data_IF_178865889669
#
_entry.id   IF_178865889669
#
_cell.length_a   1.000
_cell.length_b   1.000
_cell.length_c   1.000
_cell.angle_alpha   90.00
_cell.angle_beta   90.00
_cell.angle_gamma   90.00
#
_symmetry.space_group_name_H-M   'P 1'
#
loop_
_entity.id
_entity.type
_entity.pdbx_description
1 polymer ?
#
# COMPACT_ATOMS: atom_id res chain seq x y z
N UNK A 1 -3.13 -2.75 7.11
CA UNK A 1 -2.95 -1.65 6.73
C UNK A 1 -5.16 -1.17 6.51
N UNK A 2 -5.52 -2.14 6.37
CA UNK A 2 -7.39 -1.82 6.14
C UNK A 2 -7.71 -1.71 7.93
N UNK A 3 -7.62 -3.18 8.62
CA UNK A 3 -7.90 -2.92 10.15
C UNK A 3 -7.27 -1.67 11.00
N UNK A 4 -6.51 -0.95 10.42
CA UNK A 4 -5.38 0.44 10.72
C UNK A 4 -6.54 1.49 9.99
N UNK A 5 -6.75 1.41 8.83
CA UNK A 5 -7.84 2.38 8.81
C UNK A 5 -9.12 2.60 9.07
N UNK A 6 -9.79 1.63 9.90
CA UNK A 6 -10.76 1.01 10.36
C UNK A 6 -11.01 1.64 11.83
N UNK A 7 -10.06 1.31 12.73
CA UNK A 7 -9.65 1.56 13.74
C UNK A 7 -9.67 3.01 13.62
N UNK A 8 -8.68 3.65 12.90
CA UNK A 8 -8.06 5.17 12.58
C UNK A 8 -9.93 6.13 12.28
N UNK A 9 -9.90 5.66 11.10
CA UNK A 9 -11.03 6.32 10.87
C UNK A 9 -12.61 6.31 11.37
N UNK A 10 -12.70 5.03 11.93
CA UNK A 10 -14.51 4.20 12.70
C UNK A 10 -15.14 4.16 11.44
N UNK A 11 -14.69 3.93 10.30
CA UNK A 11 -15.79 3.36 9.52
C UNK A 11 -14.87 1.72 9.40
N UNK A 12 -15.91 0.87 8.76
CA UNK A 12 -15.48 -0.32 8.58
C UNK A 12 -14.84 -0.28 7.18
N UNK A 13 -13.34 -0.42 6.62
CA UNK A 13 -12.99 -0.60 5.85
C UNK A 13 -12.18 -2.30 5.47
N UNK A 14 -12.64 -3.08 4.12
CA UNK A 14 -11.93 -3.77 3.91
C UNK A 14 -10.65 -4.45 2.49
N UNK A 15 -9.91 -5.04 3.57
CA UNK A 15 -8.77 -5.74 2.11
C UNK A 15 -9.42 -6.57 1.16
N UNK A 16 -9.72 -6.12 -0.05
CA UNK A 16 -9.89 -6.53 -0.98
C UNK A 16 -9.04 -7.32 -1.91
N UNK A 17 -8.54 -8.56 -1.64
CA UNK A 17 -7.02 -8.88 -2.64
C UNK A 17 -8.07 -9.02 -3.90
N UNK A 18 -7.19 -8.86 -5.18
CA UNK A 18 -7.85 -9.22 -6.93
C UNK A 18 -6.83 -9.75 -7.02
N UNK A 19 -7.00 -10.45 -8.39
CA UNK A 19 -5.58 -10.50 -9.69
C UNK A 19 -5.09 -9.63 -10.48
N UNK A 20 -3.86 -9.17 -10.64
CA UNK A 20 -3.30 -8.28 -10.76
C UNK A 20 -3.91 -7.79 -12.37
N UNK A 21 -4.45 -8.88 -13.16
CA UNK A 21 -5.30 -8.12 -14.16
C UNK A 21 -6.80 -7.53 -13.66
N UNK A 22 -7.30 -7.49 -12.48
CA UNK A 22 -8.80 -7.28 -12.20
C UNK A 22 -8.75 -6.37 -11.30
N UNK A 23 -7.12 -6.00 -10.71
CA UNK A 23 -6.64 -4.77 -10.17
C UNK A 23 -6.66 -3.82 -10.78
N UNK A 24 -5.86 -3.70 -12.41
CA UNK A 24 -5.60 -3.25 -13.52
C UNK A 24 -7.08 -2.82 -14.02
N UNK A 25 -7.58 -3.57 -14.10
CA UNK A 25 -9.08 -2.79 -14.63
C UNK A 25 -10.22 -2.53 -13.64
N UNK A 26 -10.18 -2.40 -12.44
CA UNK A 26 -10.80 -1.87 -11.43
C UNK A 26 -9.94 -0.58 -11.48
N UNK A 27 -8.95 -0.21 -11.56
CA UNK A 27 -8.40 1.09 -11.73
C UNK A 27 -8.67 1.91 -12.82
N UNK A 28 -8.43 1.27 -14.12
CA UNK A 28 -8.74 1.65 -15.05
C UNK A 28 -10.23 2.26 -15.00
N UNK A 29 -11.03 1.59 -14.96
CA UNK A 29 -12.22 1.77 -14.79
C UNK A 29 -13.01 2.96 -13.40
N UNK A 30 -12.00 3.38 -12.38
CA UNK A 30 -11.73 4.31 -11.53
C UNK A 30 -11.25 5.70 -12.29
N UNK A 31 -10.83 5.40 -13.70
CA UNK A 31 -10.11 6.58 -14.31
C UNK A 31 -8.75 7.11 -14.20
N UNK A 32 -7.72 5.99 -13.43
CA UNK A 32 -6.54 6.17 -13.94
C UNK A 32 -6.25 5.71 -15.54
N UNK A 33 -5.07 6.57 -15.58
CA UNK A 33 -4.60 6.20 -17.17
C UNK A 33 -4.00 4.60 -17.13
N UNK A 34 -3.95 4.44 -18.40
CA UNK A 34 -3.61 2.49 -18.57
C UNK A 34 -2.41 2.29 -17.68
N UNK A 35 -1.03 3.23 -18.45
CA UNK A 35 0.00 2.46 -18.16
C UNK A 35 0.46 2.86 -16.60
N UNK A 36 -0.12 3.62 -16.27
CA UNK A 36 -0.68 3.75 -14.59
C UNK A 36 -0.92 2.58 -13.77
N UNK A 37 -2.22 2.75 -13.86
CA UNK A 37 -2.87 1.50 -14.00
C UNK A 37 -2.14 0.16 -13.78
N UNK A 38 -1.89 -0.29 -14.84
CA UNK A 38 -1.01 -1.73 -14.89
C UNK A 38 0.43 -1.49 -14.26
N UNK A 39 1.35 -0.26 -14.08
CA UNK A 39 2.27 -0.73 -13.17
C UNK A 39 2.32 -0.44 -11.67
N UNK A 40 0.92 0.16 -11.13
CA UNK A 40 0.45 0.20 -9.92
C UNK A 40 0.01 -1.47 -9.60
N UNK A 41 -0.94 -2.16 -10.46
CA UNK A 41 -1.04 -3.56 -10.21
C UNK A 41 0.21 -4.68 -10.75
N UNK A 42 0.95 -4.24 -11.43
CA UNK A 42 2.53 -5.39 -11.14
C UNK A 42 2.82 -5.29 -10.18
N UNK A 43 2.71 -3.69 -9.45
CA UNK A 43 3.86 -3.28 -8.50
C UNK A 43 2.77 -4.31 -6.89
N UNK A 44 1.70 -4.67 -7.07
CA UNK A 44 0.95 -5.35 -5.82
C UNK A 44 1.29 -6.72 -5.95
N UNK A 45 0.97 -7.26 -7.28
CA UNK A 45 1.76 -8.55 -7.59
C UNK A 45 3.12 -8.89 -7.18
N UNK A 46 4.13 -7.24 -7.57
CA UNK A 46 5.74 -8.13 -6.99
C UNK A 46 5.89 -7.98 -5.68
N UNK A 47 4.59 -7.09 -4.48
CA UNK A 47 4.74 -6.79 -3.50
C UNK A 47 4.20 -8.29 -2.24
N UNK A 48 3.44 -8.97 -3.56
CA UNK A 48 2.59 -10.11 -2.81
C UNK A 48 3.54 -11.14 -2.89
N UNK A 49 4.85 -11.27 -3.55
CA UNK A 49 5.94 -12.37 -4.07
C UNK A 49 7.05 -11.67 -2.32
N UNK A 50 6.85 -10.59 -2.36
CA UNK A 50 8.08 -9.98 -1.18
C UNK A 50 9.22 -9.06 -1.43
N UNK A 51 8.71 -8.14 -2.66
CA UNK A 51 9.46 -7.22 -3.70
C UNK A 51 9.37 -6.28 -2.72
N UNK A 52 8.49 -6.07 -1.86
CA UNK A 52 8.50 -4.54 -1.26
C UNK A 52 8.84 -5.16 0.39
N UNK A 53 9.08 -5.98 0.87
CA UNK A 53 9.75 -6.29 2.17
C UNK A 53 11.10 -6.04 2.42
N UNK A 54 11.62 -5.54 3.31
CA UNK A 54 12.98 -5.25 3.81
C UNK A 54 12.87 -5.29 5.27
N UNK A 55 13.77 -6.00 5.79
CA UNK A 55 13.96 -5.76 7.73
C UNK A 55 15.31 -5.26 8.07
N UNK A 56 16.37 -5.24 6.62
CA UNK A 56 17.53 -4.59 7.16
C UNK A 56 18.03 -3.46 8.14
N UNK A 57 16.67 -2.76 8.22
CA UNK A 57 16.97 -1.56 8.86
C UNK A 57 17.78 -0.82 8.43
N UNK A 58 18.04 -0.70 7.48
CA UNK A 58 19.35 0.21 6.55
C UNK A 58 19.21 1.49 7.00
N UNK A 59 17.76 2.40 6.50
CA UNK A 59 17.03 3.49 6.53
C UNK A 59 17.59 3.59 7.60
N UNK A 60 16.65 3.48 9.01
CA UNK A 60 16.24 3.57 10.43
C UNK A 60 18.41 4.13 10.91
N UNK A 61 19.38 3.06 10.40
CA UNK A 61 20.87 3.31 10.54
C UNK A 61 21.30 4.34 10.23
N UNK A 62 20.91 4.81 8.76
CA UNK A 62 21.42 5.62 7.83
C UNK A 62 20.96 7.44 8.35
N UNK A 63 19.60 7.16 9.41
CA UNK A 63 19.13 8.20 9.24
C UNK A 63 19.08 8.35 10.90
N UNK A 64 19.60 8.04 11.91
CA UNK A 64 19.75 7.90 13.16
C UNK A 64 19.09 8.03 13.67
N UNK A 65 17.25 7.68 13.40
CA UNK A 65 16.26 7.55 14.18
C UNK A 65 15.42 6.62 13.41
N UNK A 66 13.99 6.06 14.46
CA UNK A 66 13.29 5.02 13.97
C UNK A 66 12.67 5.82 12.65
N UNK A 67 12.28 4.39 11.96
CA UNK A 67 11.67 5.22 10.78
C UNK A 67 10.25 5.64 10.97
N UNK A 68 9.11 6.61 10.35
CA UNK A 68 8.19 6.83 10.25
C UNK A 68 7.23 5.84 10.48
N UNK A 69 6.31 5.23 11.37
CA UNK A 69 5.38 4.28 11.45
C UNK A 69 4.19 4.33 10.23
N UNK A 70 3.67 2.80 10.18
CA UNK A 70 1.92 2.97 9.52
C UNK A 70 1.20 3.96 10.06
N UNK A 71 1.07 3.51 11.11
CA UNK A 71 0.07 4.33 12.27
C UNK A 71 0.25 5.37 12.33
N UNK A 72 1.52 6.28 12.40
CA UNK A 72 1.38 7.41 12.43
C UNK A 72 1.47 8.47 11.28
N UNK A 73 1.81 7.72 10.04
CA UNK A 73 1.45 7.96 8.87
C UNK A 73 0.26 8.17 8.56
N UNK A 74 -0.32 6.96 8.86
CA UNK A 74 -2.36 7.22 8.32
C UNK A 74 -2.84 8.23 9.37
N UNK A 75 -2.24 8.60 10.81
CA UNK A 75 -2.70 9.78 11.66
C UNK A 75 -2.94 11.14 10.89
N UNK A 76 -1.70 11.14 10.51
CA UNK A 76 -1.56 12.64 9.93
C UNK A 76 -2.22 13.36 8.77
N UNK A 77 -3.31 12.37 8.02
CA UNK A 77 -4.01 12.58 6.98
C UNK A 77 -5.45 11.91 7.13
N UNK A 78 -6.14 11.37 8.55
CA UNK A 78 -7.32 10.95 8.88
C UNK A 78 -8.00 11.87 9.60
#
# INVERSE_FOLDING_TARGET
MADELTHQSGKKIVYQNLSEVDFAAALKGAGLPDGLADMLANSDAGAAKGGLFDDSHTLRKLIGRPTTTLTESLRSVL
#
